data_IF_166146669088
#
_entry.id   IF_166146669088
#
_cell.length_a   1.000
_cell.length_b   1.000
_cell.length_c   1.000
_cell.angle_alpha   90.00
_cell.angle_beta   90.00
_cell.angle_gamma   90.00
#
_symmetry.space_group_name_H-M   'P 1'
#
loop_
_entity.id
_entity.type
_entity.pdbx_description
1 polymer ?
#
# COMPACT_ATOMS: atom_id res chain seq x y z
N UNK A 1 -5.50 -3.93 7.64
CA UNK A 1 -5.51 -5.34 8.72
C UNK A 1 -4.93 -5.03 9.74
N UNK A 2 -5.33 -6.02 10.86
CA UNK A 2 -4.91 -5.61 12.16
C UNK A 2 -4.43 -6.97 12.63
N UNK A 3 -4.80 -8.14 11.88
CA UNK A 3 -4.68 -9.68 12.40
C UNK A 3 -3.51 -9.97 11.55
N UNK A 4 -2.69 -11.04 12.24
CA UNK A 4 -1.48 -11.22 11.59
C UNK A 4 -1.90 -12.36 10.63
N UNK A 5 -2.38 -13.25 10.42
CA UNK A 5 -3.36 -14.12 10.12
C UNK A 5 -3.68 -13.99 8.70
N UNK A 6 -4.12 -12.36 8.72
CA UNK A 6 -4.21 -12.35 7.14
C UNK A 6 -3.11 -11.84 6.17
N UNK A 7 -2.24 -11.65 7.33
CA UNK A 7 -1.00 -11.24 6.67
C UNK A 7 -0.26 -12.54 5.94
N UNK A 8 -0.04 -13.20 6.97
CA UNK A 8 0.39 -14.56 6.78
C UNK A 8 -0.24 -15.32 5.98
N UNK A 9 -1.62 -15.25 5.70
CA UNK A 9 -2.53 -16.19 4.96
C UNK A 9 -2.29 -15.39 3.15
N UNK A 10 -1.90 -14.48 3.13
CA UNK A 10 -1.54 -12.50 1.81
C UNK A 10 -0.57 -13.62 1.12
N UNK A 11 0.66 -13.72 1.73
CA UNK A 11 2.32 -13.85 2.25
C UNK A 11 2.62 -15.31 1.53
N UNK A 12 1.44 -16.07 1.83
CA UNK A 12 1.50 -17.75 1.65
C UNK A 12 1.44 -17.52 -0.23
N UNK A 13 0.22 -16.94 -0.25
CA UNK A 13 -0.46 -17.50 -1.65
C UNK A 13 -0.31 -16.50 -3.55
N UNK A 14 0.57 -15.29 -2.52
CA UNK A 14 0.59 -13.98 -3.31
C UNK A 14 1.90 -13.69 -3.06
N UNK A 15 2.26 -12.63 -3.90
CA UNK A 15 2.49 -11.26 -3.51
C UNK A 15 2.24 -9.77 -3.38
N UNK A 16 2.13 -9.48 -2.36
CA UNK A 16 1.51 -8.61 -1.47
C UNK A 16 2.71 -7.02 -1.81
N UNK A 17 1.29 -5.82 -2.26
CA UNK A 17 2.38 -4.84 -2.63
C UNK A 17 1.41 -3.72 -1.92
N UNK A 18 2.16 -2.97 -1.37
CA UNK A 18 1.65 -1.82 -0.26
C UNK A 18 1.65 -0.72 -1.53
N UNK A 19 0.10 0.03 -1.91
CA UNK A 19 0.29 1.22 -2.93
C UNK A 19 0.90 2.31 -2.23
N UNK A 20 1.86 2.83 -2.12
CA UNK A 20 1.99 3.81 -1.18
C UNK A 20 1.72 5.36 -1.79
N UNK A 21 0.79 5.45 -1.43
CA UNK A 21 0.15 6.92 -1.86
C UNK A 21 0.15 8.33 -0.90
N UNK A 22 0.55 9.03 -1.54
CA UNK A 22 0.79 10.62 -0.05
C UNK A 22 -0.45 10.31 0.36
N UNK A 23 -1.25 11.05 1.52
CA UNK A 23 -2.15 11.35 2.41
C UNK A 23 -2.62 12.46 1.47
N UNK A 24 -2.04 13.50 1.55
CA UNK A 24 -2.61 14.78 0.57
C UNK A 24 -3.86 14.05 -0.39
N UNK A 25 -3.57 12.88 -0.99
CA UNK A 25 -4.49 12.68 -1.99
C UNK A 25 -5.45 11.81 -1.77
N UNK A 26 -5.94 11.48 -0.40
CA UNK A 26 -6.74 10.33 0.47
C UNK A 26 -7.63 11.68 0.49
N UNK A 27 -8.24 11.31 -0.49
CA UNK A 27 -10.10 11.93 -0.07
C UNK A 27 -10.79 11.65 1.35
N UNK A 28 -10.78 12.10 2.56
CA UNK A 28 -12.18 11.49 3.30
C UNK A 28 -13.08 11.91 2.73
N UNK A 29 -14.44 10.54 2.99
CA UNK A 29 -15.74 10.84 2.46
C UNK A 29 -16.52 10.41 3.60
N UNK A 30 -17.69 11.49 3.91
CA UNK A 30 -18.79 11.19 5.16
C UNK A 30 -18.90 10.13 5.26
N UNK A 31 -19.37 8.94 4.06
CA UNK A 31 -19.74 7.66 4.04
C UNK A 31 -18.62 6.90 4.76
N UNK A 32 -17.60 6.97 5.14
CA UNK A 32 -16.53 6.08 5.58
C UNK A 32 -16.49 6.82 7.34
N UNK A 33 -17.04 6.10 8.00
CA UNK A 33 -16.88 6.81 9.54
C UNK A 33 -15.74 7.08 10.50
N UNK A 34 -14.53 5.93 10.06
CA UNK A 34 -13.78 6.04 10.48
C UNK A 34 -12.04 7.24 10.20
N UNK A 35 -12.63 7.23 8.75
CA UNK A 35 -12.48 8.35 7.80
C UNK A 35 -12.89 9.99 7.80
N UNK A 36 -13.76 10.08 8.41
CA UNK A 36 -14.86 11.55 8.39
C UNK A 36 -14.23 12.76 7.91
N UNK A 37 -13.15 12.80 8.60
CA UNK A 37 -11.97 14.19 8.92
C UNK A 37 -11.10 13.78 8.31
N UNK A 38 -10.18 14.87 8.20
CA UNK A 38 -8.78 14.78 8.27
C UNK A 38 -7.67 14.39 9.09
N UNK A 39 -8.06 15.07 10.39
CA UNK A 39 -7.43 14.51 11.19
C UNK A 39 -7.48 12.95 11.65
N UNK A 40 -8.82 12.21 11.68
CA UNK A 40 -9.04 10.50 11.89
C UNK A 40 -8.17 9.94 10.92
N UNK A 41 -8.21 10.50 9.86
CA UNK A 41 -7.55 9.72 8.62
C UNK A 41 -5.83 9.89 9.08
N UNK A 42 -5.14 11.33 9.41
CA UNK A 42 -4.10 11.32 9.57
C UNK A 42 -3.62 10.08 10.68
N UNK A 43 -4.50 9.68 11.97
CA UNK A 43 -4.23 9.56 13.13
C UNK A 43 -4.38 7.83 12.82
N UNK A 44 -5.33 7.16 12.09
CA UNK A 44 -5.61 5.54 11.19
C UNK A 44 -4.36 5.60 10.69
N UNK A 45 -3.60 7.00 9.41
CA UNK A 45 -2.45 6.39 8.53
C UNK A 45 -1.36 5.97 9.27
N UNK A 46 -1.24 7.08 9.92
CA UNK A 46 -0.21 7.05 11.09
C UNK A 46 0.26 5.86 11.90
N UNK A 47 -1.10 4.54 12.49
CA UNK A 47 -1.13 3.54 13.04
C UNK A 47 -1.07 2.22 11.73
N UNK A 48 -1.47 2.58 10.77
CA UNK A 48 -1.55 1.38 9.58
C UNK A 48 -0.58 1.68 8.76
N UNK A 49 0.20 2.48 8.18
CA UNK A 49 1.23 2.84 7.34
C UNK A 49 2.53 2.01 7.56
N UNK A 50 2.76 1.85 8.86
CA UNK A 50 4.55 1.05 9.40
C UNK A 50 3.82 -0.39 9.05
N UNK A 51 2.22 -0.92 9.54
CA UNK A 51 1.91 -2.01 9.06
C UNK A 51 1.78 -2.55 7.92
N UNK A 52 1.61 -1.72 7.09
CA UNK A 52 1.58 -2.22 5.93
C UNK A 52 3.09 -1.79 5.01
N UNK A 53 3.47 -1.24 5.35
CA UNK A 53 5.33 -1.36 4.61
C UNK A 53 5.84 -2.62 5.55
N UNK A 54 5.50 -3.05 6.38
CA UNK A 54 6.08 -4.71 6.92
C UNK A 54 6.06 -6.04 6.44
N UNK A 55 4.34 -5.62 5.96
CA UNK A 55 3.56 -6.79 5.63
C UNK A 55 3.58 -6.71 4.25
N UNK A 56 4.06 -5.55 3.17
CA UNK A 56 4.25 -5.86 1.86
C UNK A 56 5.46 -6.41 1.34
N UNK A 57 5.70 -7.27 0.33
CA UNK A 57 6.76 -7.97 -0.37
C UNK A 57 7.53 -6.25 -1.26
N UNK A 58 6.78 -5.25 -2.39
CA UNK A 58 6.60 -4.46 -3.07
C UNK A 58 6.29 -3.08 -2.15
N UNK A 59 6.83 -2.10 -2.03
CA UNK A 59 6.72 -0.74 -1.98
C UNK A 59 6.41 -0.11 -3.04
N UNK A 60 5.24 -0.18 -3.21
CA UNK A 60 5.00 1.38 -4.93
C UNK A 60 4.32 2.24 -4.79
N UNK A 61 5.26 3.06 -5.20
CA UNK A 61 4.68 4.39 -5.32
C UNK A 61 3.48 4.76 -6.62
N UNK A 62 2.00 5.76 -6.02
CA UNK A 62 0.73 5.49 -6.81
C UNK A 62 1.07 7.03 -7.25
N UNK A 63 1.62 6.93 -8.62
CA UNK A 63 0.60 8.61 -9.15
C UNK A 63 0.39 8.55 -10.91
N UNK A 64 0.29 9.95 -10.71
CA UNK A 64 -0.58 9.22 -12.29
C UNK A 64 -2.02 9.24 -12.75
N UNK A 65 -2.29 9.02 -13.46
CA UNK A 65 -3.55 8.12 -13.92
C UNK A 65 -3.69 6.47 -13.90
N UNK A 66 -4.78 6.09 -13.07
CA UNK A 66 -4.90 4.71 -12.75
C UNK A 66 -3.90 3.64 -13.82
N UNK A 67 -3.95 4.00 -15.31
CA UNK A 67 -3.42 3.11 -16.23
C UNK A 67 -2.07 3.12 -16.44
N UNK A 68 -1.73 4.10 -16.07
CA UNK A 68 -0.33 4.16 -15.81
C UNK A 68 0.46 3.96 -14.59
N UNK A 69 -0.19 4.22 -13.82
CA UNK A 69 0.15 3.20 -12.20
C UNK A 69 0.15 1.85 -12.56
N UNK A 70 -0.91 0.91 -13.25
CA UNK A 70 -1.09 -0.32 -13.01
C UNK A 70 -0.52 -0.44 -14.26
N UNK A 71 0.58 0.13 -15.32
CA UNK A 71 0.98 -0.77 -16.43
C UNK A 71 2.53 -0.11 -15.70
N UNK A 72 3.20 0.36 -14.86
CA UNK A 72 4.68 0.36 -14.31
C UNK A 72 4.56 -0.36 -13.21
N UNK A 73 3.41 -0.92 -12.55
CA UNK A 73 2.65 -2.08 -11.45
C UNK A 73 3.49 -3.75 -11.90
N UNK A 74 2.71 -3.28 -13.38
CA UNK A 74 2.81 -4.70 -14.17
C UNK A 74 4.28 -4.67 -14.55
N UNK A 75 5.19 -4.06 -14.87
CA UNK A 75 6.65 -3.84 -15.70
C UNK A 75 7.36 -4.22 -14.18
N UNK A 76 7.11 -4.05 -13.09
CA UNK A 76 8.00 -3.76 -11.92
C UNK A 76 7.96 -5.19 -11.22
N UNK A 77 6.62 -5.55 -11.07
CA UNK A 77 6.46 -7.29 -10.97
C UNK A 77 6.90 -8.13 -11.99
N UNK A 78 7.19 -7.72 -13.38
CA UNK A 78 7.71 -8.66 -14.24
C UNK A 78 9.35 -8.75 -14.03
N UNK A 79 9.81 -7.54 -13.32
CA UNK A 79 11.52 -7.42 -13.00
C UNK A 79 11.97 -8.10 -11.91
N UNK A 80 11.04 -8.30 -10.76
CA UNK A 80 11.46 -8.32 -9.49
C UNK A 80 11.37 -10.07 -9.51
N UNK A 81 12.76 -10.25 -9.35
CA UNK A 81 12.91 -12.03 -8.74
C UNK A 81 12.49 -12.30 -7.48
N UNK A 82 11.37 -13.48 -7.12
CA UNK A 82 11.42 -14.35 -5.97
C UNK A 82 11.40 -13.66 -4.50
N UNK A 83 10.16 -13.78 -3.81
CA UNK A 83 10.10 -13.66 -2.06
C UNK A 83 10.80 -13.31 -1.24
N UNK A 84 11.09 -12.18 -0.73
CA UNK A 84 11.46 -11.61 0.34
C UNK A 84 12.43 -10.55 -0.11
N UNK A 85 12.77 -10.16 -1.38
CA UNK A 85 13.28 -8.46 -1.78
C UNK A 85 12.21 -7.44 -1.60
N UNK A 86 12.65 -6.88 -0.31
CA UNK A 86 11.76 -5.76 -0.51
C UNK A 86 12.28 -4.42 -1.66
N UNK A 87 11.42 -4.52 -2.53
CA UNK A 87 11.47 -3.76 -3.43
C UNK A 87 10.74 -2.66 -3.10
N UNK A 88 12.03 -1.07 -2.86
CA UNK A 88 11.21 -0.35 -2.16
C UNK A 88 11.30 0.76 -3.69
N UNK A 89 10.41 1.54 -4.19
CA UNK A 89 10.43 2.08 -5.64
C UNK A 89 10.41 3.56 -4.56
N UNK A 90 11.34 4.47 -4.69
CA UNK A 90 11.40 5.37 -4.05
C UNK A 90 10.62 6.23 -3.98
N UNK A 91 9.91 7.06 -2.83
CA UNK A 91 9.14 8.10 -1.89
C UNK A 91 9.23 9.49 -2.92
N UNK A 92 8.02 9.66 -3.35
CA UNK A 92 8.17 11.04 -4.10
C UNK A 92 8.45 11.90 -3.40
#
# INVERSE_FOLDING_TARGET
MTRRENTDMLMRNGVTVFLDRPLADIRPTAERPLTRNRELLERKYAVREPLYREAADVIFPVYGSPEEAAGRLLETLRRTPEKGENVICGKY
#
